data_IF_186743350625
#
_entry.id   IF_186743350625
#
_cell.length_a   1.000
_cell.length_b   1.000
_cell.length_c   1.000
_cell.angle_alpha   90.00
_cell.angle_beta   90.00
_cell.angle_gamma   90.00
#
_symmetry.space_group_name_H-M   'P 1'
#
loop_
_entity.id
_entity.type
_entity.pdbx_description
1 polymer ?
#
# COMPACT_ATOMS: atom_id res chain seq x y z
N UNK A 1 3.16 10.46 -5.02
CA UNK A 1 2.11 9.68 -4.10
C UNK A 1 3.21 8.48 -3.42
N UNK A 2 1.56 9.30 -1.88
CA UNK A 2 2.21 8.52 -0.86
C UNK A 2 1.68 6.68 -0.86
N UNK A 3 2.51 6.40 -0.47
CA UNK A 3 2.16 4.44 0.01
C UNK A 3 2.81 4.03 1.44
N UNK A 4 1.84 3.75 2.11
CA UNK A 4 2.08 3.06 3.54
C UNK A 4 1.47 1.93 3.45
N UNK A 5 2.83 1.14 3.90
CA UNK A 5 2.18 -0.97 4.46
C UNK A 5 1.94 -0.75 6.05
N UNK A 6 0.93 -1.15 6.06
CA UNK A 6 0.69 -1.16 6.82
C UNK A 6 0.75 -2.78 8.00
N UNK A 7 2.10 -2.74 9.24
CA UNK A 7 2.24 -4.14 9.38
C UNK A 7 1.76 -4.15 10.44
N UNK A 8 1.43 -5.83 11.11
CA UNK A 8 2.08 -6.24 11.89
C UNK A 8 3.37 -7.13 12.45
N UNK A 9 3.83 -6.93 13.99
CA UNK A 9 4.94 -7.82 14.15
C UNK A 9 4.58 -9.75 13.85
N UNK A 10 5.75 -9.76 13.06
CA UNK A 10 5.52 -11.52 12.57
C UNK A 10 4.84 -11.74 11.21
N UNK A 11 4.45 -10.63 10.57
CA UNK A 11 3.67 -10.78 9.33
C UNK A 11 4.32 -10.85 8.55
N UNK A 12 4.01 -12.30 7.93
CA UNK A 12 4.80 -12.98 6.45
C UNK A 12 4.80 -12.17 5.12
N UNK A 13 3.08 -11.82 5.23
CA UNK A 13 2.75 -11.41 4.17
C UNK A 13 2.93 -9.84 3.66
N UNK A 14 3.11 -8.91 4.53
CA UNK A 14 3.68 -8.01 5.05
C UNK A 14 4.86 -7.78 3.98
N UNK A 15 5.57 -8.66 4.25
CA UNK A 15 6.90 -8.97 3.24
C UNK A 15 7.47 -9.32 1.60
N UNK A 16 5.87 -10.10 1.70
CA UNK A 16 5.42 -10.57 0.14
C UNK A 16 4.80 -8.81 -0.40
N UNK A 17 3.88 -8.27 0.28
CA UNK A 17 4.02 -7.34 -0.98
C UNK A 17 4.68 -5.97 -0.57
N UNK A 18 5.78 -5.69 0.56
CA UNK A 18 7.11 -4.90 0.46
C UNK A 18 7.62 -5.29 -1.13
N UNK A 19 7.57 -6.56 -0.84
CA UNK A 19 8.82 -7.49 -2.30
C UNK A 19 8.19 -6.65 -3.41
N UNK A 20 6.74 -7.09 -3.86
CA UNK A 20 5.61 -6.27 -4.69
C UNK A 20 6.56 -5.03 -5.41
N UNK A 21 6.27 -4.40 -4.56
CA UNK A 21 6.18 -2.68 -4.28
C UNK A 21 7.69 -2.33 -4.28
N UNK A 22 8.64 -2.89 -4.46
CA UNK A 22 10.16 -2.32 -4.70
C UNK A 22 10.30 -3.42 -5.80
N UNK A 23 9.80 -4.22 -6.49
CA UNK A 23 9.77 -4.75 -7.62
C UNK A 23 9.51 -4.17 -9.02
N UNK A 24 8.33 -3.76 -8.71
CA UNK A 24 7.67 -2.36 -9.31
C UNK A 24 8.48 -1.37 -9.15
N UNK A 25 9.12 -0.63 -8.15
CA UNK A 25 9.78 0.78 -8.74
C UNK A 25 9.26 1.73 -7.22
N UNK A 26 8.18 1.07 -6.73
CA UNK A 26 7.28 2.37 -6.26
C UNK A 26 8.42 2.14 -4.43
N UNK A 27 8.39 3.70 -4.17
CA UNK A 27 9.25 3.91 -2.99
C UNK A 27 8.01 4.01 -1.87
N UNK A 28 7.70 3.72 -0.46
CA UNK A 28 6.61 3.31 0.47
C UNK A 28 7.57 3.52 1.73
N UNK A 29 6.63 3.48 2.84
CA UNK A 29 6.89 3.51 3.63
C UNK A 29 6.40 2.91 4.97
N UNK A 30 7.19 1.90 5.42
CA UNK A 30 6.32 0.58 6.24
C UNK A 30 5.74 1.13 8.00
N UNK A 31 4.85 1.04 8.09
CA UNK A 31 4.03 1.35 9.26
C UNK A 31 3.64 -0.21 10.33
N UNK A 32 4.62 0.21 11.25
CA UNK A 32 4.03 -0.97 12.22
C UNK A 32 2.26 -0.03 13.08
N UNK A 33 1.70 -1.03 13.13
CA UNK A 33 0.31 -0.24 13.69
C UNK A 33 0.63 -0.64 15.35
N UNK A 34 1.04 -1.64 15.15
CA UNK A 34 1.04 -1.97 16.92
C UNK A 34 1.19 -1.19 17.55
N UNK A 35 3.03 -0.40 17.11
CA UNK A 35 3.67 0.90 17.44
C UNK A 35 3.08 2.30 17.36
N UNK A 36 2.04 2.41 16.70
CA UNK A 36 0.82 3.56 15.71
C UNK A 36 -0.46 3.05 16.34
N UNK A 37 -0.56 3.11 17.38
CA UNK A 37 -2.02 2.59 16.40
C UNK A 37 -3.61 3.71 16.48
N UNK A 38 -3.24 4.94 16.30
CA UNK A 38 -3.51 5.87 15.99
C UNK A 38 -3.86 5.31 14.31
N UNK A 39 -2.87 4.90 13.72
CA UNK A 39 -3.12 4.46 12.17
C UNK A 39 -4.28 3.18 12.09
N UNK A 40 -4.59 2.65 13.21
CA UNK A 40 -5.67 1.25 13.31
C UNK A 40 -6.92 2.15 13.54
N UNK A 41 -7.33 3.54 13.97
CA UNK A 41 -8.44 4.22 14.53
C UNK A 41 -8.31 4.90 12.76
N UNK A 42 -7.48 4.85 11.76
CA UNK A 42 -7.82 5.73 10.79
C UNK A 42 -8.03 4.89 9.69
N UNK A 43 -7.54 3.63 9.48
CA UNK A 43 -7.18 2.79 8.79
C UNK A 43 -7.37 1.06 9.52
N UNK A 44 -8.84 1.34 9.57
CA UNK A 44 -9.24 -0.07 10.08
C UNK A 44 -9.29 -1.67 9.51
N UNK A 45 -8.38 -1.92 9.75
CA UNK A 45 -7.65 -3.29 8.82
C UNK A 45 -8.07 -4.40 9.92
N UNK A 46 -8.64 -5.78 9.44
CA UNK A 46 -8.49 -6.69 10.18
C UNK A 46 -7.41 -7.74 9.98
N UNK A 47 -7.16 -7.66 8.53
CA UNK A 47 -6.18 -8.64 8.32
C UNK A 47 -4.70 -7.59 7.51
N UNK A 48 -3.58 -7.57 8.14
CA UNK A 48 -2.34 -7.38 7.86
C UNK A 48 -1.96 -8.20 6.54
N UNK A 49 -1.22 -7.24 5.62
CA UNK A 49 -1.05 -5.76 5.85
C UNK A 49 -1.86 -5.22 4.54
N UNK A 50 -2.16 -3.74 5.44
CA UNK A 50 -2.79 -2.68 4.57
C UNK A 50 -1.95 -1.84 4.17
N UNK A 51 -2.70 -1.70 3.16
CA UNK A 51 -2.19 -0.57 1.90
C UNK A 51 -2.58 0.71 1.55
N UNK A 52 -1.93 1.71 2.35
CA UNK A 52 -2.58 3.14 2.15
C UNK A 52 -2.01 3.63 1.42
N UNK A 53 -2.79 4.09 -0.01
CA UNK A 53 -2.45 5.26 -0.71
C UNK A 53 -3.03 6.57 -0.98
N UNK A 54 -2.13 7.48 -0.64
CA UNK A 54 -2.66 8.92 -0.64
C UNK A 54 -3.47 9.35 0.19
N UNK A 55 -3.22 8.86 1.49
CA UNK A 55 -4.36 8.46 2.62
C UNK A 55 -5.25 7.89 2.69
N UNK A 56 -5.95 7.10 1.61
CA UNK A 56 -6.87 5.81 1.59
C UNK A 56 -6.37 4.50 1.70
N UNK A 57 -7.22 3.74 2.46
CA UNK A 57 -7.10 2.76 2.52
C UNK A 57 -7.63 1.88 1.62
N UNK A 58 -6.52 1.37 0.65
CA UNK A 58 -7.00 0.82 -0.88
C UNK A 58 -7.15 -0.70 -1.17
N UNK A 59 -5.97 -1.16 -0.23
CA UNK A 59 -5.87 -2.94 -0.08
C UNK A 59 -5.66 -3.51 1.24
N UNK A 60 -6.37 -4.41 1.75
CA UNK A 60 -6.42 -5.10 2.87
C UNK A 60 -5.93 -6.71 2.80
N UNK A 61 -4.77 -7.06 3.62
CA UNK A 61 -4.55 -8.60 2.94
C UNK A 61 -2.81 -8.40 1.79
N UNK A 62 -2.89 -9.34 1.02
CA UNK A 62 -2.31 -9.71 -0.24
C UNK A 62 -3.11 -9.27 -1.20
N UNK A 63 -3.12 -7.85 -1.96
CA UNK A 63 -3.64 -8.02 -3.10
C UNK A 63 -2.96 -8.42 -4.34
N UNK A 64 -3.57 -9.11 -5.25
CA UNK A 64 -3.16 -9.57 -6.66
C UNK A 64 -2.26 -8.60 -7.49
N UNK A 65 -0.76 -9.28 -7.42
CA UNK A 65 -0.20 -7.83 -8.34
C UNK A 65 -0.67 -7.10 -9.43
N UNK A 66 -1.15 -7.66 -9.92
CA UNK A 66 -1.61 -7.15 -11.10
C UNK A 66 -2.65 -5.90 -10.62
N UNK A 67 -3.51 -6.41 -9.94
CA UNK A 67 -4.82 -5.00 -9.04
C UNK A 67 -3.94 -4.32 -8.13
N UNK A 68 -2.48 -4.78 -7.63
CA UNK A 68 -1.86 -3.38 -7.14
C UNK A 68 -1.05 -2.84 -8.29
N UNK A 69 -0.43 -3.16 -8.95
CA UNK A 69 0.17 -2.43 -9.97
C UNK A 69 -0.83 -1.65 -11.08
N UNK A 70 -2.00 -2.21 -11.43
CA UNK A 70 -3.18 -0.92 -11.93
C UNK A 70 -3.56 -0.22 -11.13
N UNK A 71 -3.97 -0.56 -9.65
CA UNK A 71 -4.19 0.80 -8.90
C UNK A 71 -3.38 1.83 -9.00
N UNK A 72 -1.73 1.52 -8.50
CA UNK A 72 -0.89 2.49 -8.44
C UNK A 72 -0.92 2.91 -9.96
N UNK A 73 -0.71 2.42 -11.34
CA UNK A 73 -0.49 2.78 -12.25
C UNK A 73 -1.40 4.30 -12.70
N UNK A 74 -2.80 3.88 -12.31
CA UNK A 74 -3.68 4.27 -12.80
C UNK A 74 -4.06 5.73 -11.68
N UNK A 75 -3.35 5.54 -10.71
CA UNK A 75 -3.32 6.92 -9.77
C UNK A 75 -2.21 7.79 -11.00
N UNK A 76 -0.43 7.04 -10.54
CA UNK A 76 0.02 8.15 -11.36
C UNK A 76 -0.09 8.62 -12.80
N UNK A 77 -0.95 7.29 -13.76
CA UNK A 77 -1.18 8.24 -15.17
C UNK A 77 -2.31 9.38 -15.16
N UNK A 78 -3.09 9.34 -13.69
CA UNK A 78 -3.98 10.57 -13.89
C UNK A 78 -3.36 11.86 -13.74
N UNK A 79 -1.98 12.13 -13.52
CA UNK A 79 -1.40 13.05 -13.39
C UNK A 79 -0.52 13.23 -14.98
N UNK A 80 -0.10 11.84 -15.19
CA UNK A 80 0.34 12.02 -16.84
C UNK A 80 -0.48 11.47 -17.71
N UNK A 81 -2.02 11.44 -18.00
CA UNK A 81 -2.79 11.49 -18.99
C UNK A 81 -2.92 12.29 -19.03
N UNK A 82 -2.87 13.74 -18.61
CA UNK A 82 -2.87 14.83 -18.88
C UNK A 82 -1.80 15.35 -20.12
N UNK A 83 -0.95 14.89 -19.68
CA UNK A 83 0.59 15.26 -20.40
C UNK A 83 0.79 14.77 -22.00
N UNK A 84 0.35 13.41 -22.13
CA UNK A 84 0.73 12.63 -23.53
C UNK A 84 -0.71 11.72 -23.61
N UNK A 85 -1.96 11.67 -23.26
CA UNK A 85 -3.16 11.69 -23.90
C UNK A 85 -4.21 12.55 -24.44
#
# INVERSE_FOLDING_TARGET
MKIEVLTTPGCSNCSIVEKMLDEAGFEYSVIDITEKPDYLQKYPIFTAPGIVIDGKLEFTGIPKKEKLIEKLTSKNNFANAKSHH
#
